data_IF_959079311664
#
_entry.id   IF_959079311664
#
_cell.length_a   1.000
_cell.length_b   1.000
_cell.length_c   1.000
_cell.angle_alpha   90.00
_cell.angle_beta   90.00
_cell.angle_gamma   90.00
#
_symmetry.space_group_name_H-M   'P 1'
#
loop_
_entity.id
_entity.type
_entity.pdbx_description
1 polymer ?
#
# COMPACT_ATOMS: atom_id res chain seq x y z
N UNK A 1 -6.54 -9.01 -26.45
CA UNK A 1 -5.27 -9.77 -27.74
C UNK A 1 -4.92 -8.71 -28.35
N UNK A 2 -5.30 -8.28 -29.01
CA UNK A 2 -5.00 -7.41 -30.50
C UNK A 2 -4.25 -6.16 -29.62
N UNK A 3 -5.08 -5.64 -29.49
CA UNK A 3 -4.49 -4.39 -28.05
C UNK A 3 -3.47 -4.23 -27.74
N UNK A 4 -2.99 -5.53 -26.56
CA UNK A 4 -1.85 -5.79 -25.89
C UNK A 4 -0.66 -6.44 -27.00
N UNK A 5 -0.97 -7.04 -27.67
CA UNK A 5 -0.01 -7.40 -28.79
C UNK A 5 0.47 -5.85 -29.91
N UNK A 6 -0.45 -5.22 -30.22
CA UNK A 6 -0.16 -4.01 -31.08
C UNK A 6 0.39 -2.61 -30.24
N UNK A 7 -0.26 -2.60 -29.28
CA UNK A 7 0.74 -1.74 -28.45
C UNK A 7 1.30 -1.94 -27.38
N UNK A 8 1.69 -3.17 -27.36
CA UNK A 8 3.25 -3.71 -26.80
C UNK A 8 2.46 -3.52 -24.73
N UNK A 9 1.07 -3.45 -24.47
CA UNK A 9 1.21 -3.29 -23.24
C UNK A 9 1.84 -4.49 -21.98
N UNK A 10 2.35 -3.73 -20.75
CA UNK A 10 2.53 -4.25 -19.55
C UNK A 10 1.61 -4.26 -18.71
N UNK A 11 0.65 -3.64 -19.10
CA UNK A 11 0.01 -3.06 -17.42
C UNK A 11 -1.47 -2.91 -18.00
N UNK A 12 -2.58 -3.78 -17.41
CA UNK A 12 -3.83 -3.26 -17.78
C UNK A 12 -4.19 -2.80 -16.30
N UNK A 13 -5.10 -1.94 -15.72
CA UNK A 13 -5.94 -1.68 -14.91
C UNK A 13 -7.70 -2.47 -15.50
N UNK A 14 -8.23 -3.05 -15.31
CA UNK A 14 -9.63 -2.80 -15.03
C UNK A 14 -10.77 -2.18 -13.91
N UNK A 15 -10.94 -1.59 -14.65
CA UNK A 15 -12.17 -0.71 -13.87
C UNK A 15 -13.11 -1.24 -14.86
N UNK A 16 -14.42 -1.27 -13.44
CA UNK A 16 -15.90 -1.61 -13.93
C UNK A 16 -16.48 -2.39 -12.54
N UNK A 17 -17.51 -2.48 -12.42
CA UNK A 17 -18.48 -2.77 -12.14
C UNK A 17 -18.80 -4.08 -12.58
N UNK A 18 -18.23 -5.00 -11.46
CA UNK A 18 -18.85 -6.81 -11.63
C UNK A 18 -20.35 -7.14 -11.75
N UNK A 19 -21.05 -6.32 -11.16
CA UNK A 19 -22.75 -6.34 -10.75
C UNK A 19 -23.34 -6.09 -11.87
N UNK A 20 -24.30 -6.64 -12.73
CA UNK A 20 -25.05 -6.09 -13.60
C UNK A 20 -26.20 -5.90 -12.80
N UNK A 21 -26.43 -4.58 -12.73
CA UNK A 21 -27.82 -4.31 -11.60
C UNK A 21 -29.02 -4.22 -12.15
N UNK A 22 -28.86 -4.10 -13.54
CA UNK A 22 -29.78 -4.15 -14.38
C UNK A 22 -29.70 -5.34 -15.85
N UNK A 23 -30.41 -6.49 -15.76
CA UNK A 23 -30.24 -7.05 -17.15
C UNK A 23 -31.98 -7.39 -18.07
N UNK A 24 -32.05 -7.03 -19.15
CA UNK A 24 -33.00 -7.04 -20.01
C UNK A 24 -33.24 -8.00 -20.97
N UNK A 25 -31.72 -9.37 -21.29
CA UNK A 25 -31.80 -9.93 -22.02
C UNK A 25 -32.62 -11.10 -21.49
N UNK A 26 -33.59 -11.63 -22.61
CA UNK A 26 -34.39 -12.90 -22.25
C UNK A 26 -34.49 -14.17 -22.74
N UNK A 27 -32.94 -14.15 -23.08
CA UNK A 27 -32.51 -15.39 -23.49
C UNK A 27 -31.76 -16.65 -22.11
N UNK A 28 -31.31 -15.60 -21.43
CA UNK A 28 -31.28 -16.58 -19.96
C UNK A 28 -32.29 -16.34 -19.09
N UNK A 29 -32.32 -17.13 -17.63
CA UNK A 29 -32.83 -16.63 -16.15
C UNK A 29 -32.58 -15.51 -15.46
N UNK A 30 -33.09 -15.47 -14.89
CA UNK A 30 -33.18 -14.34 -13.52
C UNK A 30 -32.70 -14.49 -12.23
N UNK A 31 -32.65 -15.95 -12.22
CA UNK A 31 -32.67 -16.84 -11.13
C UNK A 31 -31.27 -16.41 -10.18
N UNK A 32 -31.00 -16.64 -9.00
CA UNK A 32 -29.55 -16.30 -8.65
C UNK A 32 -28.68 -17.04 -8.85
N UNK A 33 -28.89 -18.34 -8.98
CA UNK A 33 -27.67 -19.75 -9.37
C UNK A 33 -27.66 -19.45 -10.92
N UNK A 34 -28.27 -18.53 -11.76
CA UNK A 34 -27.99 -18.27 -13.25
C UNK A 34 -28.12 -16.86 -13.41
N UNK A 35 -27.71 -16.03 -12.55
CA UNK A 35 -28.32 -14.38 -12.98
C UNK A 35 -27.25 -13.89 -13.05
N UNK A 36 -27.05 -12.71 -13.53
CA UNK A 36 -26.37 -11.94 -14.13
C UNK A 36 -24.90 -11.35 -13.20
N UNK A 37 -25.16 -11.46 -11.94
CA UNK A 37 -24.19 -11.47 -11.06
C UNK A 37 -23.06 -13.10 -11.20
N UNK A 38 -23.41 -14.00 -10.96
CA UNK A 38 -22.79 -14.76 -11.55
C UNK A 38 -21.98 -15.33 -12.64
N UNK A 39 -23.25 -14.92 -14.02
CA UNK A 39 -22.36 -14.60 -14.92
C UNK A 39 -21.17 -13.42 -15.49
N UNK A 40 -21.69 -12.34 -15.09
CA UNK A 40 -20.83 -11.42 -14.68
C UNK A 40 -19.35 -11.76 -14.62
N UNK A 41 -19.25 -12.21 -13.14
CA UNK A 41 -17.73 -12.26 -12.54
C UNK A 41 -17.48 -13.22 -12.92
N UNK A 42 -18.34 -14.89 -13.75
CA UNK A 42 -17.43 -16.21 -14.53
C UNK A 42 -17.27 -15.44 -15.39
N UNK A 43 -17.82 -14.70 -16.51
CA UNK A 43 -17.58 -14.41 -17.18
C UNK A 43 -16.16 -13.47 -17.62
N UNK A 44 -15.83 -12.50 -16.63
CA UNK A 44 -14.58 -12.00 -16.12
C UNK A 44 -13.67 -12.61 -15.89
N UNK A 45 -14.25 -13.59 -15.47
CA UNK A 45 -13.09 -14.35 -14.71
C UNK A 45 -12.88 -15.41 -16.21
N UNK A 46 -12.91 -15.82 -17.13
CA UNK A 46 -12.83 -16.71 -18.04
C UNK A 46 -11.68 -15.56 -18.91
N UNK A 47 -12.02 -14.54 -19.33
CA UNK A 47 -11.50 -13.27 -20.17
C UNK A 47 -10.00 -12.80 -19.48
N UNK A 48 -10.39 -13.15 -17.98
CA UNK A 48 -9.06 -12.68 -17.62
C UNK A 48 -7.71 -13.51 -17.08
N UNK A 49 -8.74 -14.95 -17.10
CA UNK A 49 -7.93 -16.47 -17.27
C UNK A 49 -6.99 -16.54 -18.45
N UNK A 50 -7.73 -16.56 -19.72
CA UNK A 50 -7.41 -16.79 -20.94
C UNK A 50 -6.65 -16.03 -20.99
N UNK A 51 -6.93 -14.21 -21.31
CA UNK A 51 -5.56 -13.66 -21.23
C UNK A 51 -4.36 -13.52 -20.40
N UNK A 52 -4.45 -14.30 -19.13
CA UNK A 52 -2.86 -14.23 -18.48
C UNK A 52 -2.37 -15.27 -18.71
N UNK A 53 -2.85 -16.45 -19.49
CA UNK A 53 -2.21 -18.18 -20.23
C UNK A 53 -1.69 -17.28 -21.15
N UNK A 54 -2.77 -16.72 -21.80
CA UNK A 54 -1.94 -16.35 -23.75
C UNK A 54 -0.54 -15.31 -23.61
N UNK A 55 -1.09 -14.35 -22.61
CA UNK A 55 0.07 -12.98 -22.03
C UNK A 55 0.55 -13.11 -20.42
N UNK A 56 1.16 -13.71 -20.20
CA UNK A 56 1.78 -13.89 -18.83
C UNK A 56 2.37 -12.69 -17.99
N UNK A 57 2.86 -12.08 -18.96
CA UNK A 57 3.89 -10.97 -18.62
C UNK A 57 3.17 -9.46 -18.68
N UNK A 58 1.76 -9.70 -18.77
CA UNK A 58 0.86 -8.25 -18.74
C UNK A 58 0.21 -8.30 -16.95
N UNK A 59 0.81 -7.52 -16.12
CA UNK A 59 -0.13 -7.20 -14.88
C UNK A 59 -1.13 -6.54 -14.68
N UNK A 60 -2.20 -7.33 -14.40
CA UNK A 60 -3.55 -7.00 -13.91
C UNK A 60 -3.73 -6.10 -13.10
N UNK A 61 -4.23 -4.82 -12.68
CA UNK A 61 -4.79 -4.12 -11.62
C UNK A 61 -6.49 -4.55 -11.79
N UNK A 62 -6.69 -4.39 -10.34
CA UNK A 62 -8.20 -4.49 -10.22
C UNK A 62 -8.95 -3.17 -9.68
N UNK A 63 -9.45 -2.64 -10.36
CA UNK A 63 -10.56 -1.35 -9.93
C UNK A 63 -11.94 -1.40 -9.95
N UNK A 64 -12.52 -1.12 -9.10
CA UNK A 64 -13.88 -0.41 -8.88
C UNK A 64 -14.26 1.12 -8.09
N UNK A 65 -14.58 1.72 -8.86
CA UNK A 65 -14.05 3.33 -7.96
C UNK A 65 -13.24 3.06 -6.95
N UNK A 66 -12.31 2.97 -7.26
CA UNK A 66 -11.33 2.60 -5.91
C UNK A 66 -11.38 0.91 -5.40
N UNK A 67 -11.32 1.08 -4.61
CA UNK A 67 -11.33 -0.38 -3.71
C UNK A 67 -12.21 -1.18 -3.26
N UNK A 68 -13.91 -0.89 -3.95
CA UNK A 68 -15.17 -1.43 -4.01
C UNK A 68 -14.98 -2.63 -4.09
N UNK A 69 -14.21 -3.31 -5.15
CA UNK A 69 -13.97 -4.98 -5.71
C UNK A 69 -12.56 -5.87 -4.81
N UNK A 70 -12.68 -5.17 -3.36
CA UNK A 70 -11.42 -5.90 -2.62
C UNK A 70 -11.57 -7.07 -2.42
N UNK A 71 -11.69 -8.31 -2.90
CA UNK A 71 -12.41 -9.79 -2.90
C UNK A 71 -10.78 -10.88 -2.69
N UNK A 72 -11.32 -11.67 -2.28
CA UNK A 72 -10.42 -13.00 -2.01
C UNK A 72 -10.25 -13.49 -3.30
N UNK A 73 -11.54 -13.48 -3.67
CA UNK A 73 -11.78 -13.83 -5.73
C UNK A 73 -10.68 -12.84 -6.67
N UNK A 74 -10.96 -11.98 -6.26
CA UNK A 74 -9.52 -10.69 -7.07
C UNK A 74 -8.35 -11.20 -6.55
N UNK A 75 -8.01 -12.00 -5.25
CA UNK A 75 -6.86 -12.53 -5.27
C UNK A 75 -6.24 -13.25 -5.91
N UNK A 76 -6.97 -14.56 -6.57
CA UNK A 76 -6.86 -15.34 -7.49
C UNK A 76 -6.23 -15.20 -8.88
N UNK A 77 -6.87 -13.77 -8.97
CA UNK A 77 -6.91 -13.32 -10.97
C UNK A 77 -6.20 -12.17 -11.04
N UNK A 78 -5.92 -11.44 -10.18
CA UNK A 78 -5.36 -9.86 -9.96
C UNK A 78 -3.42 -9.88 -9.44
N UNK A 79 -2.87 -9.66 -10.33
CA UNK A 79 -1.35 -9.01 -9.86
C UNK A 79 -1.26 -8.63 -8.39
N UNK A 80 -2.27 -7.26 -8.79
CA UNK A 80 -2.68 -6.03 -7.93
C UNK A 80 -4.18 -5.56 -7.46
N UNK A 81 -4.84 -4.51 -6.73
CA UNK A 81 -5.52 -3.92 -6.46
C UNK A 81 -5.52 -2.26 -5.66
N UNK A 82 -6.31 -1.74 -6.93
CA UNK A 82 -6.19 -0.22 -6.18
C UNK A 82 -7.02 -0.29 -4.85
N UNK A 83 -6.68 0.52 -3.59
CA UNK A 83 -7.25 0.43 -2.39
C UNK A 83 -8.61 1.66 -1.99
N UNK A 84 -8.33 2.73 -2.78
CA UNK A 84 -8.78 3.81 -2.75
C UNK A 84 -8.84 4.91 -4.38
N UNK A 85 -10.36 5.54 -4.61
CA UNK A 85 -9.76 6.59 -5.81
C UNK A 85 -9.48 8.25 -5.15
N UNK A 86 -9.47 7.99 -3.62
CA UNK A 86 -9.24 9.15 -2.71
C UNK A 86 -7.45 9.24 -2.61
N UNK A 87 -7.11 10.83 -3.91
CA UNK A 87 -5.57 10.40 -3.58
C UNK A 87 -5.31 11.16 -2.69
N UNK A 88 -5.48 11.83 -1.61
CA UNK A 88 -4.94 13.30 -0.46
C UNK A 88 -4.56 11.83 0.41
N UNK A 89 -3.88 12.35 1.46
CA UNK A 89 -2.73 12.07 2.37
C UNK A 89 -3.47 11.22 3.76
N UNK A 90 -4.43 11.41 3.73
CA UNK A 90 -5.39 10.66 5.01
C UNK A 90 -6.10 9.34 4.63
N UNK A 91 -7.11 9.77 3.42
CA UNK A 91 -7.49 8.76 3.03
C UNK A 91 -6.76 7.39 2.45
N UNK A 92 -5.73 7.90 2.04
CA UNK A 92 -4.99 7.14 1.32
C UNK A 92 -4.20 6.14 2.60
N UNK A 93 -4.17 6.80 3.75
CA UNK A 93 -3.50 6.04 4.84
C UNK A 93 -4.24 5.06 5.49
N UNK A 94 -5.56 5.60 5.95
CA UNK A 94 -6.93 5.20 6.29
C UNK A 94 -7.26 3.47 5.06
N UNK A 95 -6.93 4.05 4.42
CA UNK A 95 -7.13 2.47 3.13
C UNK A 95 -6.09 1.67 3.13
N UNK A 96 -4.84 1.73 3.61
CA UNK A 96 -3.44 1.33 3.48
C UNK A 96 -3.85 0.49 5.02
N UNK A 97 -4.32 1.25 5.80
CA UNK A 97 -4.58 0.28 7.08
C UNK A 97 -5.38 -0.40 6.96
N UNK A 98 -6.58 -0.24 6.49
CA UNK A 98 -7.57 -1.25 6.20
C UNK A 98 -7.54 -2.54 5.33
N UNK A 99 -6.68 -1.70 3.90
CA UNK A 99 -6.74 -2.81 3.11
C UNK A 99 -5.85 -3.97 3.88
N UNK A 100 -5.05 -3.51 4.55
CA UNK A 100 -3.89 -4.38 5.24
C UNK A 100 -4.53 -5.56 6.50
N UNK A 101 -5.47 -5.16 6.96
CA UNK A 101 -5.52 -6.32 7.39
C UNK A 101 -6.19 -7.85 6.91
N UNK A 102 -6.48 -7.80 5.82
CA UNK A 102 -7.69 -8.97 5.30
C UNK A 102 -6.04 -9.15 3.53
N UNK A 103 -5.37 -8.57 3.32
CA UNK A 103 -4.80 -8.49 1.81
C UNK A 103 -3.48 -8.15 2.59
N UNK A 104 -2.31 -8.85 1.46
CA UNK A 104 -1.23 -8.56 1.64
C UNK A 104 -0.62 -6.83 0.69
N UNK A 105 0.17 -6.58 1.39
CA UNK A 105 1.02 -5.14 1.06
C UNK A 105 0.88 -5.15 -1.10
N UNK A 106 0.76 -6.44 -1.37
CA UNK A 106 0.91 -6.28 -3.39
C UNK A 106 -0.14 -5.86 -3.09
N UNK A 107 -1.14 -6.07 -2.58
CA UNK A 107 -3.07 -5.61 -3.38
C UNK A 107 -3.38 -4.14 -2.81
N UNK A 108 -2.43 -3.05 -2.54
CA UNK A 108 -2.12 -1.45 -2.38
C UNK A 108 -1.55 -0.89 -2.85
N UNK A 109 -2.28 -0.99 -4.37
CA UNK A 109 -2.07 0.01 -5.52
C UNK A 109 -2.67 1.76 -4.70
N UNK A 110 -2.14 2.47 -5.14
CA UNK A 110 -2.80 3.75 -4.92
C UNK A 110 -1.89 4.71 -6.19
N UNK A 111 -2.32 5.65 -5.64
CA UNK A 111 -2.07 6.97 -7.03
C UNK A 111 -1.80 7.87 -6.28
N UNK A 112 -0.97 8.76 -5.96
CA UNK A 112 -0.51 10.05 -5.63
C UNK A 112 -0.55 10.76 -6.32
N UNK A 113 -1.65 12.15 -6.03
CA UNK A 113 -2.13 13.17 -6.87
C UNK A 113 -1.33 14.40 -6.03
N UNK A 114 -1.15 14.55 -4.86
CA UNK A 114 -1.28 15.35 -4.21
C UNK A 114 0.18 16.22 -4.50
N UNK A 115 0.71 16.95 -3.91
CA UNK A 115 2.40 17.71 -4.41
C UNK A 115 2.94 17.00 -3.56
N UNK A 116 4.47 16.43 -3.92
CA UNK A 116 5.69 16.09 -3.19
C UNK A 116 6.36 17.00 -1.34
N UNK A 117 5.82 16.46 -0.97
CA UNK A 117 6.43 16.74 0.21
C UNK A 117 7.11 15.38 1.46
N UNK A 118 8.03 15.28 2.28
CA UNK A 118 8.41 14.17 3.33
C UNK A 118 6.70 13.53 3.46
N UNK A 119 5.80 14.51 3.93
CA UNK A 119 4.73 13.95 4.60
C UNK A 119 4.04 13.35 3.13
N UNK A 120 3.80 13.73 2.38
CA UNK A 120 2.62 13.27 1.15
C UNK A 120 3.42 12.27 0.51
N UNK A 121 4.59 12.02 0.22
CA UNK A 121 5.13 10.78 -0.22
C UNK A 121 4.91 9.97 0.64
N UNK A 122 5.50 9.73 1.84
CA UNK A 122 5.33 8.86 2.90
C UNK A 122 4.27 8.32 3.22
N UNK A 123 3.22 8.96 3.10
CA UNK A 123 1.36 8.56 3.01
C UNK A 123 1.36 7.56 2.26
N UNK A 124 1.84 7.59 1.03
CA UNK A 124 1.49 7.00 -0.17
C UNK A 124 2.19 5.39 -0.55
N UNK A 125 3.71 5.61 0.05
CA UNK A 125 4.70 4.46 0.09
C UNK A 125 4.82 3.40 1.10
N UNK A 126 3.98 2.95 1.56
CA UNK A 126 4.15 2.10 2.66
C UNK A 126 3.02 1.13 1.24
N UNK A 127 3.47 -0.35 1.43
CA UNK A 127 3.17 -1.24 0.66
C UNK A 127 3.46 -0.95 -0.83
N UNK A 128 2.32 -1.64 -2.05
CA UNK A 128 2.40 -1.31 -3.30
C UNK A 128 1.70 -1.78 -3.86
N UNK A 129 1.63 -1.28 -5.43
CA UNK A 129 2.62 -0.68 -6.06
C UNK A 129 1.88 1.16 -5.77
N UNK A 130 3.49 2.07 -6.13
CA UNK A 130 2.96 3.24 -5.51
C UNK A 130 3.34 4.11 -6.93
N UNK A 131 1.90 4.25 -7.35
CA UNK A 131 1.82 5.17 -8.35
C UNK A 131 1.73 6.35 -8.26
N UNK A 132 2.43 7.71 -9.60
CA UNK A 132 2.29 8.67 -9.53
C UNK A 132 1.31 9.39 -10.42
N UNK A 133 0.14 9.78 -9.72
CA UNK A 133 -0.65 10.52 -10.81
C UNK A 133 -0.41 12.18 -10.66
N UNK A 134 0.91 12.41 -10.96
CA UNK A 134 0.85 14.26 -10.63
C UNK A 134 1.24 14.56 -12.36
N UNK A 135 0.96 16.15 -12.34
CA UNK A 135 1.51 16.48 -13.48
C UNK A 135 3.01 17.34 -13.27
N UNK A 136 3.84 16.09 -13.88
CA UNK A 136 5.06 16.47 -13.80
C UNK A 136 5.95 17.47 -14.13
N UNK A 137 5.52 18.36 -15.13
CA UNK A 137 5.63 19.49 -15.66
C UNK A 137 5.27 20.33 -15.02
N UNK A 138 4.79 20.60 -14.02
CA UNK A 138 4.31 21.64 -13.13
C UNK A 138 5.04 21.63 -11.85
N UNK A 139 5.76 20.10 -11.37
CA UNK A 139 6.33 20.48 -10.29
C UNK A 139 7.75 21.76 -10.58
N UNK A 140 8.11 21.84 -9.16
CA UNK A 140 9.27 22.83 -9.12
C UNK A 140 10.46 22.12 -9.18
N UNK A 141 11.92 22.66 -9.47
CA UNK A 141 12.96 21.46 -9.68
C UNK A 141 13.43 20.96 -7.80
N UNK A 142 12.62 22.05 -6.70
CA UNK A 142 12.99 20.95 -5.62
C UNK A 142 11.95 19.85 -5.07
N UNK A 143 10.86 20.07 -5.39
CA UNK A 143 9.43 18.99 -5.27
C UNK A 143 9.91 17.54 -6.41
N UNK A 144 10.86 17.96 -7.29
CA UNK A 144 11.40 16.79 -8.28
C UNK A 144 12.45 16.27 -7.91
N UNK A 145 13.65 17.33 -7.04
CA UNK A 145 14.75 16.28 -6.37
C UNK A 145 13.71 15.51 -4.92
N UNK A 146 12.83 16.19 -4.50
CA UNK A 146 12.22 15.42 -3.19
C UNK A 146 11.33 13.99 -3.87
N UNK A 147 10.69 14.46 -4.95
CA UNK A 147 9.93 12.89 -5.16
C UNK A 147 10.87 11.86 -5.60
N UNK A 148 12.23 12.13 -6.33
CA UNK A 148 13.73 11.72 -7.03
C UNK A 148 13.61 10.47 -5.98
N UNK A 149 13.93 11.58 -4.62
CA UNK A 149 14.96 11.13 -3.54
C UNK A 149 13.86 10.05 -2.69
N UNK A 150 12.56 10.36 -2.32
CA UNK A 150 11.43 9.53 -2.08
C UNK A 150 11.44 8.25 -2.95
N UNK A 151 11.39 8.34 -4.27
CA UNK A 151 11.22 7.13 -5.11
C UNK A 151 12.69 6.14 -4.93
N UNK A 152 13.72 6.82 -5.01
CA UNK A 152 14.78 5.98 -4.34
C UNK A 152 14.45 5.35 -3.06
N UNK A 153 14.49 5.45 -2.39
CA UNK A 153 13.83 5.27 -0.46
C UNK A 153 13.05 3.91 -1.01
N UNK A 154 11.70 4.25 -1.78
CA UNK A 154 10.87 3.36 -1.91
C UNK A 154 11.29 2.04 -3.03
N UNK A 155 12.38 2.51 -3.62
CA UNK A 155 12.73 1.33 -4.34
C UNK A 155 13.89 0.37 -3.65
N UNK A 156 14.47 1.23 -2.70
CA UNK A 156 15.54 -0.13 -1.71
C UNK A 156 14.82 -0.48 -0.45
N UNK A 157 13.12 -0.13 0.14
CA UNK A 157 12.09 -0.92 0.49
C UNK A 157 11.47 -1.76 0.19
N UNK A 158 10.95 -1.38 -1.19
CA UNK A 158 9.65 -2.35 -1.65
C UNK A 158 9.98 -3.44 -2.07
N UNK A 159 11.04 -4.06 -1.51
CA UNK A 159 11.87 -5.73 -1.71
C UNK A 159 10.64 -6.25 -0.40
N UNK A 160 11.13 -5.56 0.71
CA UNK A 160 10.94 -5.78 2.03
C UNK A 160 8.98 -6.65 1.92
N UNK A 161 8.10 -5.06 1.47
CA UNK A 161 6.76 -5.53 1.01
C UNK A 161 6.16 -6.92 0.12
N UNK A 162 6.87 -7.64 -0.52
CA UNK A 162 7.11 -8.63 -0.98
C UNK A 162 6.21 -10.15 0.17
N UNK A 163 7.31 -10.05 1.10
CA UNK A 163 7.38 -10.84 2.13
C UNK A 163 7.03 -10.47 3.86
N UNK A 164 7.33 -9.28 3.78
CA UNK A 164 6.97 -8.62 5.43
C UNK A 164 5.30 -8.63 5.78
N UNK A 165 5.22 -9.25 7.60
CA UNK A 165 4.46 -8.97 7.84
C UNK A 165 3.87 -7.47 8.19
N UNK A 166 2.47 -7.13 8.22
CA UNK A 166 1.93 -6.21 8.49
C UNK A 166 1.37 -5.82 10.31
N UNK A 167 2.04 -4.95 11.12
CA UNK A 167 1.60 -4.62 12.29
C UNK A 167 0.96 -3.49 12.20
N UNK A 168 -0.15 -3.35 12.80
CA UNK A 168 -0.71 -2.03 12.98
C UNK A 168 -0.50 -1.69 14.39
N UNK A 169 0.13 -0.72 14.80
CA UNK A 169 0.88 0.17 15.35
C UNK A 169 -0.51 0.96 16.33
N UNK A 170 -0.77 2.17 15.69
CA UNK A 170 -1.60 2.99 16.02
C UNK A 170 -2.65 3.16 14.85
N UNK A 171 -3.87 3.51 14.59
CA UNK A 171 -5.04 3.53 14.22
C UNK A 171 -5.07 5.17 13.46
N UNK A 172 -5.04 5.05 11.87
CA UNK A 172 -5.32 7.02 11.78
C UNK A 172 -6.88 7.55 11.76
N UNK A 173 -6.51 8.47 12.40
CA UNK A 173 -7.73 8.98 12.86
C UNK A 173 -8.52 10.36 12.50
N UNK A 174 -8.37 10.61 10.90
CA UNK A 174 -8.71 11.66 10.28
C UNK A 174 -7.74 12.40 10.08
N UNK A 175 -6.60 11.92 10.58
CA UNK A 175 -5.17 12.63 10.62
C UNK A 175 -4.73 13.53 11.69
N UNK A 176 -5.57 13.00 12.93
CA UNK A 176 -5.38 13.79 14.04
C UNK A 176 -4.34 13.07 15.08
N UNK A 177 -3.72 13.80 15.60
CA UNK A 177 -2.40 13.12 16.66
C UNK A 177 -1.67 12.25 15.58
N UNK A 178 -1.36 11.13 16.70
CA UNK A 178 -0.25 10.09 15.40
C UNK A 178 -0.72 8.95 15.14
N UNK A 179 -0.23 8.23 14.25
CA UNK A 179 -0.66 7.49 13.20
C UNK A 179 0.83 6.28 13.12
N UNK A 180 0.63 4.91 12.95
CA UNK A 180 1.79 4.53 13.03
C UNK A 180 1.44 2.81 12.42
N UNK A 181 2.15 2.50 11.70
CA UNK A 181 2.06 0.95 10.72
C UNK A 181 3.66 0.40 10.57
N UNK A 182 3.75 -0.97 10.65
CA UNK A 182 4.95 -1.39 10.58
C UNK A 182 5.05 -2.61 9.12
N UNK A 183 5.85 -3.09 8.52
CA UNK A 183 6.30 -4.57 8.03
C UNK A 183 7.69 -4.46 8.73
N UNK A 184 7.23 -6.20 8.86
CA UNK A 184 7.99 -6.53 9.49
C UNK A 184 8.83 -7.91 9.01
N UNK A 185 9.91 -8.31 8.20
CA UNK A 185 10.27 -9.67 7.60
C UNK A 185 10.95 -10.77 8.44
N UNK A 186 10.76 -11.84 8.47
CA UNK A 186 11.51 -12.94 9.01
C UNK A 186 11.89 -12.68 10.29
N UNK A 187 11.30 -12.04 11.32
CA UNK A 187 11.98 -11.04 12.70
C UNK A 187 13.09 -10.72 12.39
N UNK A 188 13.70 -10.15 10.89
CA UNK A 188 14.99 -9.91 10.97
C UNK A 188 14.97 -8.30 10.55
N UNK A 189 14.28 -8.18 9.50
CA UNK A 189 13.93 -6.55 9.21
C UNK A 189 13.03 -6.42 8.97
N UNK A 190 12.65 -4.57 8.93
CA UNK A 190 11.44 -3.73 8.84
C UNK A 190 11.78 -2.48 8.45
N UNK A 191 10.26 -2.40 8.79
CA UNK A 191 10.13 -0.56 8.67
C UNK A 191 9.16 -0.35 9.27
N UNK A 192 8.90 1.17 9.73
CA UNK A 192 7.53 1.46 10.39
C UNK A 192 7.50 2.91 10.18
N UNK A 193 6.43 3.33 9.73
CA UNK A 193 6.12 4.16 9.25
C UNK A 193 5.31 4.67 10.38
N UNK A 194 5.68 6.58 10.72
CA UNK A 194 5.21 6.87 11.70
C UNK A 194 5.05 8.38 11.13
N UNK A 195 3.52 8.64 11.96
CA UNK A 195 3.02 10.20 11.48
C UNK A 195 2.80 10.70 12.53
N UNK A 196 2.76 12.39 12.74
CA UNK A 196 2.04 13.35 12.94
C UNK A 196 0.95 13.86 12.64
N UNK A 197 -0.01 14.33 12.84
CA UNK A 197 -1.10 14.94 12.30
C UNK A 197 -1.42 15.96 12.75
N UNK A 198 -2.28 17.12 12.95
CA UNK A 198 -2.70 17.63 13.37
C UNK A 198 -3.11 17.50 15.24
N UNK A 199 -2.52 18.20 15.85
CA UNK A 199 -3.19 17.78 17.34
C UNK A 199 -2.10 16.43 17.83
N UNK A 200 -1.96 16.07 18.77
CA UNK A 200 -1.06 15.46 19.91
C UNK A 200 0.47 16.15 20.19
N UNK A 201 0.88 15.10 21.37
CA UNK A 201 2.14 15.16 21.98
C UNK A 201 3.39 15.55 20.46
N UNK A 202 4.67 15.97 21.21
CA UNK A 202 5.24 16.18 20.16
C UNK A 202 6.05 15.20 19.90
N UNK A 203 6.46 14.13 21.03
CA UNK A 203 7.07 13.13 21.44
C UNK A 203 6.16 12.04 21.85
N UNK A 204 6.30 10.83 20.96
CA UNK A 204 5.32 9.92 20.79
C UNK A 204 6.34 8.74 21.01
N UNK A 205 6.05 7.53 22.00
CA UNK A 205 6.63 5.69 21.85
C UNK A 205 5.63 5.01 21.37
N UNK A 206 6.29 4.60 19.95
CA UNK A 206 6.05 3.25 19.46
C UNK A 206 7.12 1.80 19.69
N UNK A 207 6.08 0.82 20.09
CA UNK A 207 6.14 -0.78 20.18
C UNK A 207 6.33 -1.14 18.85
N UNK A 208 7.58 -2.16 18.48
CA UNK A 208 7.42 -2.37 17.36
C UNK A 208 7.09 -3.98 17.94
N UNK A 209 6.21 -4.51 16.96
CA UNK A 209 5.46 -6.06 16.83
C UNK A 209 6.50 -6.92 15.95
N UNK A 210 6.22 -8.17 16.38
CA UNK A 210 7.52 -9.21 15.57
C UNK A 210 8.62 -9.49 15.19
N UNK A 211 9.11 -8.90 16.29
CA UNK A 211 10.42 -8.84 16.59
C UNK A 211 10.76 -10.22 17.43
N UNK A 212 11.94 -10.94 17.29
CA UNK A 212 12.65 -11.96 18.03
C UNK A 212 13.49 -11.04 19.23
N UNK A 213 13.14 -11.16 20.64
CA UNK A 213 13.12 -10.67 21.97
C UNK A 213 14.86 -11.12 21.95
N UNK A 214 15.42 -12.41 21.35
CA UNK A 214 16.80 -12.16 21.82
C UNK A 214 17.28 -11.79 20.92
N UNK A 215 16.81 -10.94 19.52
CA UNK A 215 18.16 -10.47 18.82
C UNK A 215 18.30 -9.48 19.10
N UNK A 216 19.37 -8.61 18.83
CA UNK A 216 19.81 -7.18 19.07
C UNK A 216 19.54 -6.75 17.54
N UNK A 217 19.00 -5.66 17.76
CA UNK A 217 18.87 -4.50 16.24
C UNK A 217 19.28 -3.43 16.41
N UNK A 218 19.52 -3.30 15.16
CA UNK A 218 20.21 -1.81 14.78
C UNK A 218 19.05 -1.32 14.13
N UNK A 219 18.67 0.07 14.77
CA UNK A 219 17.87 0.98 14.43
C UNK A 219 17.81 2.38 13.80
N UNK A 220 17.29 2.42 12.71
CA UNK A 220 18.04 3.94 12.03
C UNK A 220 16.94 4.72 11.63
N UNK A 221 16.82 5.74 11.33
CA UNK A 221 15.68 6.83 10.41
C UNK A 221 15.65 7.35 9.22
N UNK A 222 15.18 7.92 8.44
CA UNK A 222 15.09 8.49 7.16
C UNK A 222 15.79 9.92 7.75
N UNK A 223 15.50 10.70 8.09
CA UNK A 223 15.49 12.13 8.41
C UNK A 223 17.09 12.33 9.50
N UNK A 224 17.23 11.91 10.62
CA UNK A 224 18.04 11.71 11.75
C UNK A 224 19.04 11.05 11.50
N UNK A 225 20.49 11.42 11.87
CA UNK A 225 21.23 10.70 11.68
C UNK A 225 21.41 9.73 12.94
N UNK A 226 20.64 9.55 13.96
CA UNK A 226 21.05 8.84 15.21
C UNK A 226 20.67 7.32 14.73
N UNK A 227 21.68 6.42 15.53
CA UNK A 227 21.31 5.16 15.35
C UNK A 227 21.50 4.35 16.91
N UNK A 228 20.38 3.73 17.13
CA UNK A 228 20.06 2.96 18.56
C UNK A 228 20.49 1.38 18.05
N UNK A 229 20.84 0.89 19.31
CA UNK A 229 20.89 -0.46 19.07
C UNK A 229 20.43 -1.55 20.53
N UNK A 230 19.49 -2.17 20.49
CA UNK A 230 18.26 -2.46 21.47
C UNK A 230 18.23 -4.08 20.91
N UNK A 231 18.03 -4.89 22.38
CA UNK A 231 17.11 -5.90 22.00
C UNK A 231 15.92 -6.10 21.42
N UNK A 232 14.94 -7.31 20.67
CA UNK A 232 13.99 -7.03 20.57
C UNK A 232 12.99 -7.46 22.13
N UNK A 233 13.58 -7.68 23.15
CA UNK A 233 13.21 -7.24 24.50
C UNK A 233 12.80 -6.03 24.96
N UNK A 234 14.09 -5.37 24.85
CA UNK A 234 14.20 -4.17 24.92
C UNK A 234 12.94 -3.21 24.17
N UNK A 235 13.21 -3.32 23.11
CA UNK A 235 12.26 -2.71 22.19
C UNK A 235 10.73 -2.78 22.38
N UNK A 236 10.29 -4.45 22.94
CA UNK A 236 9.11 -4.52 23.30
C UNK A 236 8.43 -3.63 24.38
N UNK A 237 9.56 -3.75 25.64
CA UNK A 237 9.34 -3.09 26.95
C UNK A 237 9.34 -1.46 27.06
N UNK A 238 10.02 -1.30 25.61
CA UNK A 238 10.56 0.65 26.09
C UNK A 238 10.46 0.95 24.88
N UNK A 239 10.08 0.53 23.95
CA UNK A 239 9.76 1.17 22.59
C UNK A 239 10.86 1.91 21.72
N UNK A 240 10.42 2.58 21.17
CA UNK A 240 11.27 3.83 19.93
C UNK A 240 10.46 5.04 20.33
N UNK A 241 11.29 5.92 20.97
CA UNK A 241 11.01 7.40 21.07
C UNK A 241 11.30 8.45 19.93
N UNK A 242 9.96 8.89 19.44
CA UNK A 242 10.37 10.03 18.21
C UNK A 242 9.12 11.43 18.57
N UNK A 243 10.12 12.19 18.02
CA UNK A 243 9.91 13.38 17.90
C UNK A 243 9.54 13.84 16.51
N UNK A 244 8.21 14.50 16.64
CA UNK A 244 8.32 15.56 15.37
C UNK A 244 7.88 16.42 15.32
N UNK A 245 7.51 17.45 14.21
CA UNK A 245 7.05 18.92 13.80
C UNK A 245 5.22 18.36 13.93
N UNK A 246 4.26 19.31 13.48
CA UNK A 246 2.82 19.10 13.59
C UNK A 246 2.72 18.90 12.07
N UNK A 247 2.22 17.74 11.45
CA UNK A 247 1.89 17.30 10.04
C UNK A 247 3.12 17.04 9.50
N UNK A 248 3.86 16.09 10.28
CA UNK A 248 5.03 15.42 9.77
C UNK A 248 5.23 14.36 9.66
N UNK A 249 6.23 13.70 9.33
CA UNK A 249 6.49 11.83 9.23
C UNK A 249 8.05 11.61 9.48
N UNK A 250 8.29 10.31 9.98
CA UNK A 250 9.43 9.28 9.55
C UNK A 250 9.27 8.21 8.92
N UNK A 251 10.39 7.38 8.88
CA UNK A 251 10.91 6.01 8.50
C UNK A 251 11.81 5.78 9.10
N UNK A 252 11.32 4.67 10.03
CA UNK A 252 12.38 3.89 11.20
C UNK A 252 12.66 2.45 10.51
N UNK A 253 13.95 2.24 9.79
CA UNK A 253 14.28 1.46 9.41
C UNK A 253 15.06 0.20 10.99
N UNK A 254 14.59 -0.93 11.23
CA UNK A 254 14.89 -1.80 11.58
C UNK A 254 15.31 -2.79 11.25
N UNK A 255 16.61 -3.29 11.60
CA UNK A 255 17.59 -4.61 11.16
C UNK A 255 17.96 -5.20 12.53
N UNK A 256 18.52 -6.44 12.12
CA UNK A 256 18.88 -7.45 13.49
C UNK A 256 20.42 -8.12 12.65
N UNK A 257 20.93 -7.60 13.56
CA UNK A 257 22.78 -7.44 13.85
C UNK A 257 22.98 -8.68 13.20
N UNK A 258 24.26 -9.53 12.86
CA UNK A 258 24.54 -10.59 12.16
C UNK A 258 25.44 -11.55 13.40
#
# INVERSE_FOLDING_TARGET
MRLIDEAQLDYILQDGENMVKVCEKTSHTHDAENSNYASAVEGLDEVLAYVREQRPWVIWENVENGGQMMTFKMVQQYDTSIICDDMDTIPTREAIYGATYPFSLRYTARYMRVRPTLYTTRSSMFGGPWILMQRLTELSSSERSLLKSEIARYKNMRQLFRSAKVFHLRPVLGGAGWDAISAIKDKAEGVIFVFRGKGGNATETFYPKGLNNDRVYRITFADRADVIVRTGADLKQNGISVSLPSESSEIITITAEQ
#
